data_IF_472064434552
#
_entry.id   IF_472064434552
#
_cell.length_a   1.000
_cell.length_b   1.000
_cell.length_c   1.000
_cell.angle_alpha   90.00
_cell.angle_beta   90.00
_cell.angle_gamma   90.00
#
_symmetry.space_group_name_H-M   'P 1'
#
loop_
_entity.id
_entity.type
_entity.pdbx_description
1 polymer ?
#
# COMPACT_ATOMS: atom_id res chain seq x y z
N UNK A 1 -4.56 1.55 15.60
CA UNK A 1 -4.03 1.67 14.46
C UNK A 1 -2.61 2.89 15.21
N UNK A 2 -1.06 1.95 14.21
CA UNK A 2 -0.18 2.60 14.54
C UNK A 2 0.44 2.78 12.77
N UNK A 3 0.43 4.34 12.41
CA UNK A 3 0.97 4.53 11.21
C UNK A 3 1.49 6.04 10.81
N UNK A 4 1.67 6.18 9.42
CA UNK A 4 2.82 7.26 9.68
C UNK A 4 1.92 8.54 9.57
N UNK A 5 1.70 8.92 9.78
CA UNK A 5 1.31 10.89 10.33
C UNK A 5 2.48 12.17 9.96
N UNK A 6 3.02 11.88 9.95
CA UNK A 6 4.31 12.30 10.18
C UNK A 6 5.65 12.15 8.86
N UNK A 7 6.63 12.70 8.74
CA UNK A 7 7.12 12.67 7.99
C UNK A 7 7.18 12.43 6.26
N UNK A 8 7.95 12.19 5.89
CA UNK A 8 8.00 12.03 4.26
C UNK A 8 7.23 10.77 3.63
N UNK A 9 6.56 9.88 4.31
CA UNK A 9 5.46 9.24 4.11
C UNK A 9 4.32 9.43 4.60
N UNK A 10 3.82 10.51 5.66
CA UNK A 10 2.74 10.65 6.06
C UNK A 10 1.37 10.48 5.07
N UNK A 11 1.40 10.89 4.12
CA UNK A 11 0.46 10.63 2.65
C UNK A 11 -0.28 9.31 3.01
N UNK A 12 0.39 8.30 2.99
CA UNK A 12 0.27 7.04 3.29
C UNK A 12 -0.51 6.56 5.16
N UNK A 13 -0.07 7.12 5.43
CA UNK A 13 -1.25 7.13 6.42
C UNK A 13 -2.15 7.70 6.67
N UNK A 14 -2.23 8.74 6.54
CA UNK A 14 -3.57 9.84 6.24
C UNK A 14 -4.69 9.85 5.11
N UNK A 15 -3.99 8.96 4.04
CA UNK A 15 -5.28 8.49 3.19
C UNK A 15 -5.84 7.36 3.58
N UNK A 16 -4.85 6.39 4.21
CA UNK A 16 -5.39 4.99 4.86
C UNK A 16 -6.63 5.05 5.67
N UNK A 17 -5.89 6.01 6.43
CA UNK A 17 -6.96 6.56 8.01
C UNK A 17 -8.08 6.95 7.64
N UNK A 18 -8.14 7.95 6.49
CA UNK A 18 -9.44 8.84 5.69
C UNK A 18 -10.40 7.57 5.11
N UNK A 19 -10.05 6.56 4.12
CA UNK A 19 -10.91 5.84 3.59
C UNK A 19 -11.62 4.79 4.55
N UNK A 20 -10.69 4.40 5.83
CA UNK A 20 -11.03 3.52 6.91
C UNK A 20 -12.16 4.07 7.35
N UNK A 21 -12.10 5.79 8.04
CA UNK A 21 -12.78 6.53 8.83
C UNK A 21 -13.93 7.16 8.15
N UNK A 22 -14.06 6.89 6.71
CA UNK A 22 -15.29 7.36 6.05
C UNK A 22 -16.34 6.14 6.36
N UNK A 23 -16.11 5.09 6.34
CA UNK A 23 -16.98 3.91 6.38
C UNK A 23 -17.02 3.60 7.40
N UNK A 24 -16.58 3.37 8.74
CA UNK A 24 -16.47 3.38 10.02
C UNK A 24 -17.48 4.87 10.22
N UNK A 25 -17.85 6.00 10.26
CA UNK A 25 -18.23 6.98 10.08
C UNK A 25 -19.89 6.73 9.74
N UNK A 26 -19.85 5.95 8.71
CA UNK A 26 -21.24 5.34 8.04
C UNK A 26 -21.78 4.75 8.59
N UNK A 27 -21.15 3.66 9.60
CA UNK A 27 -22.00 2.63 10.01
C UNK A 27 -21.73 3.20 11.55
N UNK A 28 -21.08 3.86 12.10
CA UNK A 28 -21.37 4.69 13.18
C UNK A 28 -22.89 5.40 13.46
N UNK A 29 -23.02 6.03 12.23
CA UNK A 29 -24.19 6.90 12.20
C UNK A 29 -25.27 6.08 11.95
N UNK A 30 -25.40 4.76 11.14
CA UNK A 30 -26.61 4.14 10.81
C UNK A 30 -27.03 3.18 12.74
N UNK A 31 -26.01 3.98 13.93
CA UNK A 31 -26.59 3.21 15.02
C UNK A 31 -24.89 2.13 15.31
N UNK A 32 -24.21 1.88 14.43
CA UNK A 32 -23.08 0.85 14.51
C UNK A 32 -23.85 -0.67 14.34
N UNK A 33 -22.77 -1.62 15.36
CA UNK A 33 -22.68 -3.20 15.51
C UNK A 33 -23.62 -3.38 16.79
N UNK A 34 -24.58 -4.28 16.53
CA UNK A 34 -25.18 -4.40 18.14
C UNK A 34 -25.59 -3.42 18.81
N UNK A 35 -25.77 -1.69 18.52
CA UNK A 35 -25.80 -0.47 19.13
C UNK A 35 -24.62 0.05 19.91
N UNK A 36 -23.61 -0.54 19.29
CA UNK A 36 -21.90 -0.56 19.39
C UNK A 36 -21.20 0.25 18.49
N UNK A 37 -21.09 1.72 19.05
CA UNK A 37 -19.84 2.45 17.98
C UNK A 37 -18.44 1.63 18.12
N UNK A 38 -18.36 1.92 16.43
CA UNK A 38 -16.76 1.65 16.25
C UNK A 38 -15.70 2.83 16.20
N UNK A 39 -14.67 2.53 17.35
CA UNK A 39 -13.95 3.97 17.17
C UNK A 39 -12.43 3.01 17.69
N UNK A 40 -11.50 3.88 16.30
CA UNK A 40 -10.64 3.90 15.67
C UNK A 40 -9.29 4.80 16.23
N UNK A 41 -8.73 4.04 17.50
CA UNK A 41 -7.69 4.80 18.13
C UNK A 41 -6.44 4.30 17.41
N UNK A 42 -5.38 5.94 17.26
CA UNK A 42 -4.83 6.24 15.75
C UNK A 42 -3.58 6.83 16.66
N UNK A 43 -2.40 6.19 16.67
CA UNK A 43 -1.08 6.91 17.06
C UNK A 43 0.10 6.73 15.84
N UNK A 44 0.89 8.35 15.75
CA UNK A 44 1.76 8.00 14.67
C UNK A 44 3.55 7.76 15.07
N UNK A 45 3.29 6.75 14.00
CA UNK A 45 4.94 6.16 14.19
C UNK A 45 5.90 6.77 13.22
N UNK A 46 6.06 7.79 12.36
CA UNK A 46 6.59 8.62 11.29
C UNK A 46 7.02 7.33 10.60
N UNK A 47 6.53 5.99 10.43
CA UNK A 47 6.91 5.49 9.33
C UNK A 47 8.34 4.52 10.20
N UNK A 48 8.49 4.51 11.08
CA UNK A 48 9.67 3.96 12.18
C UNK A 48 9.03 2.75 12.65
N UNK A 49 10.07 1.89 13.32
CA UNK A 49 10.21 0.10 13.51
C UNK A 49 9.80 0.52 15.20
N UNK A 50 10.67 1.28 16.11
CA UNK A 50 10.34 1.36 17.63
C UNK A 50 9.17 1.74 17.89
N UNK A 51 8.99 3.56 17.53
CA UNK A 51 7.93 3.74 17.63
C UNK A 51 6.60 2.88 17.30
N UNK A 52 6.75 2.00 16.20
CA UNK A 52 5.27 1.37 15.85
C UNK A 52 5.04 0.09 17.15
N UNK A 53 6.20 -0.25 17.35
CA UNK A 53 6.59 -1.01 18.66
C UNK A 53 5.90 -0.68 20.12
N UNK A 54 6.11 0.63 20.41
CA UNK A 54 5.74 1.18 21.50
C UNK A 54 4.47 1.57 21.44
N UNK A 55 3.64 2.36 20.20
CA UNK A 55 2.51 2.22 19.76
C UNK A 55 1.52 1.57 20.11
N UNK A 56 2.26 -0.20 19.15
CA UNK A 56 1.39 -1.97 19.68
C UNK A 56 1.17 -2.20 20.71
N UNK A 57 2.32 -1.77 21.78
CA UNK A 57 2.09 -2.26 23.71
C UNK A 57 1.36 -0.88 24.26
N UNK A 58 1.09 0.12 23.77
CA UNK A 58 0.16 0.72 24.41
C UNK A 58 -1.18 1.01 23.80
N UNK A 59 -1.49 0.38 22.69
CA UNK A 59 -2.87 0.05 21.79
C UNK A 59 -3.19 -1.24 23.12
N UNK A 60 -2.72 -2.05 23.06
CA UNK A 60 -2.86 -3.62 23.58
C UNK A 60 -2.56 -3.12 25.48
N UNK A 61 -1.98 -3.07 25.39
CA UNK A 61 -1.70 -3.02 27.43
C UNK A 61 -2.30 -1.92 27.93
N UNK A 62 -2.24 -0.48 27.35
CA UNK A 62 -2.69 0.71 28.37
C UNK A 62 -3.98 0.67 27.48
N UNK A 63 -4.57 1.01 26.71
CA UNK A 63 -5.77 1.53 25.83
C UNK A 63 -6.45 0.27 25.63
N UNK A 64 -6.18 -0.86 25.89
CA UNK A 64 -6.59 -2.19 25.93
C UNK A 64 -7.78 -2.27 24.26
N UNK A 65 -7.18 -2.23 23.35
CA UNK A 65 -7.87 -1.57 22.25
C UNK A 65 -8.30 -3.50 21.97
N UNK A 66 -9.88 -3.94 21.26
CA UNK A 66 -10.38 -5.08 20.78
C UNK A 66 -9.08 -5.52 20.01
N UNK A 67 -8.79 -4.81 18.92
CA UNK A 67 -8.71 -5.50 17.11
C UNK A 67 -7.07 -4.56 16.66
N UNK A 68 -6.37 -5.24 16.44
CA UNK A 68 -4.83 -3.89 15.62
C UNK A 68 -5.61 -3.85 14.27
N UNK A 69 -5.41 -2.83 13.74
CA UNK A 69 -6.22 -2.62 12.47
C UNK A 69 -4.93 -1.51 11.84
N UNK A 70 -4.81 -1.76 10.41
CA UNK A 70 -4.25 -0.63 9.32
C UNK A 70 -2.69 -0.37 9.60
N UNK A 71 -2.48 -0.92 9.71
CA UNK A 71 -0.33 -0.66 10.46
C UNK A 71 0.20 -0.48 9.13
N UNK A 72 0.83 0.45 9.13
CA UNK A 72 1.27 1.40 7.81
C UNK A 72 3.09 0.96 7.65
N UNK A 73 3.54 0.49 6.50
CA UNK A 73 4.81 -0.42 6.07
C UNK A 73 5.03 -1.33 6.61
N UNK A 74 6.45 -2.39 5.67
CA UNK A 74 6.91 -3.58 6.07
C UNK A 74 7.83 -2.74 7.38
N UNK A 75 8.72 -1.84 7.25
CA UNK A 75 9.90 -2.48 8.38
C UNK A 75 8.45 -1.78 9.69
N UNK A 76 7.76 -0.71 10.03
CA UNK A 76 6.94 -1.21 10.99
C UNK A 76 6.53 -2.77 11.50
N UNK A 77 5.55 -3.05 10.63
CA UNK A 77 4.70 -4.27 10.70
C UNK A 77 5.32 -5.52 11.04
N UNK A 78 6.72 -5.47 10.26
CA UNK A 78 7.58 -6.57 10.59
C UNK A 78 8.60 -6.90 12.16
N UNK A 79 8.73 -5.96 12.36
CA UNK A 79 9.22 -5.33 14.19
C UNK A 79 8.40 -5.46 15.04
N UNK A 80 6.97 -5.64 14.71
CA UNK A 80 5.70 -5.90 15.61
C UNK A 80 5.22 -7.38 15.70
N UNK A 81 5.42 -7.81 14.43
CA UNK A 81 4.93 -9.43 14.45
C UNK A 81 5.41 -10.47 15.28
N UNK A 82 6.83 -10.37 16.03
CA UNK A 82 7.39 -10.66 17.08
C UNK A 82 6.35 -10.88 18.29
N UNK A 83 5.86 -9.32 18.54
CA UNK A 83 5.17 -9.38 19.36
C UNK A 83 3.47 -9.82 19.70
N UNK A 84 3.14 -9.49 18.69
CA UNK A 84 1.93 -10.36 18.49
C UNK A 84 2.31 -12.14 18.39
N UNK A 85 3.22 -12.93 17.88
CA UNK A 85 3.33 -13.89 18.47
C UNK A 85 3.18 -14.18 19.68
N UNK A 86 4.23 -13.17 20.68
CA UNK A 86 4.13 -13.55 22.17
C UNK A 86 2.66 -13.43 22.54
N UNK A 87 2.01 -12.65 22.33
CA UNK A 87 0.84 -12.01 22.75
C UNK A 87 -0.22 -13.05 22.24
N UNK A 88 -0.03 -14.08 21.80
CA UNK A 88 -1.34 -14.79 20.93
C UNK A 88 -2.25 -15.43 21.52
N UNK A 89 -2.36 -15.67 23.07
CA UNK A 89 -3.18 -16.33 23.68
C UNK A 89 -4.08 -15.34 24.15
N UNK A 90 -3.82 -13.59 23.48
CA UNK A 90 -4.85 -12.63 23.82
C UNK A 90 -5.75 -12.25 22.66
N UNK A 91 -5.92 -13.19 21.35
CA UNK A 91 -6.42 -12.76 20.34
C UNK A 91 -5.41 -11.75 19.73
N UNK A 92 -3.99 -11.56 19.78
CA UNK A 92 -3.45 -10.11 19.27
C UNK A 92 -3.45 -10.18 17.94
N UNK A 93 -4.58 -10.46 17.02
CA UNK A 93 -4.29 -9.71 15.58
C UNK A 93 -4.17 -8.75 14.88
N UNK A 94 -3.57 -8.51 13.78
CA UNK A 94 -3.34 -7.57 13.09
C UNK A 94 -3.83 -7.60 11.61
N UNK A 95 -5.19 -6.87 11.77
CA UNK A 95 -5.64 -6.63 10.58
C UNK A 95 -5.53 -5.71 9.59
N UNK A 96 -5.33 -6.58 8.15
CA UNK A 96 -4.89 -5.60 6.65
C UNK A 96 -3.97 -4.47 6.89
N UNK A 97 -2.44 -4.67 7.31
CA UNK A 97 -1.92 -3.82 7.15
C UNK A 97 -1.47 -3.46 6.08
N UNK A 98 -0.80 -2.13 5.66
CA UNK A 98 -0.61 -1.74 4.16
C UNK A 98 0.55 -2.10 3.95
N UNK A 99 0.59 -3.19 4.01
CA UNK A 99 1.98 -3.81 3.72
C UNK A 99 2.10 -5.72 2.88
N UNK A 100 2.59 -5.20 1.54
CA UNK A 100 2.51 -6.89 0.78
C UNK A 100 3.50 -7.76 1.28
N UNK A 101 4.20 -7.52 2.19
CA UNK A 101 5.66 -8.12 2.27
C UNK A 101 5.06 -9.79 2.48
N UNK A 102 6.03 -10.44 2.49
CA UNK A 102 6.06 -12.29 3.24
C UNK A 102 6.07 -12.34 4.31
N UNK A 103 6.39 -11.19 5.55
CA UNK A 103 6.59 -12.11 6.97
C UNK A 103 5.31 -12.07 7.35
N UNK A 104 4.56 -11.43 7.10
CA UNK A 104 3.01 -11.19 7.78
C UNK A 104 2.16 -12.57 6.96
N UNK A 105 2.76 -13.34 5.92
CA UNK A 105 1.81 -14.30 5.44
C UNK A 105 2.09 -15.77 5.07
N UNK A 106 3.48 -15.73 5.40
CA UNK A 106 3.92 -17.19 5.78
C UNK A 106 4.43 -16.80 7.87
N UNK A 107 5.00 -18.69 7.64
CA UNK A 107 5.30 -19.00 9.51
C UNK A 107 6.63 -17.99 9.35
N UNK A 108 7.32 -17.64 10.46
CA UNK A 108 6.49 -17.81 11.69
C UNK A 108 5.22 -17.47 11.95
N UNK A 109 4.90 -15.98 11.61
CA UNK A 109 4.22 -14.86 11.60
C UNK A 109 2.66 -14.96 10.88
N UNK A 110 2.45 -15.69 10.08
CA UNK A 110 1.08 -15.57 9.45
C UNK A 110 0.05 -15.51 9.86
N UNK A 111 0.14 -16.33 10.58
CA UNK A 111 -1.18 -17.00 11.96
C UNK A 111 -1.36 -15.59 12.26
N UNK A 112 -0.62 -14.59 12.92
CA UNK A 112 -0.96 -13.17 13.42
C UNK A 112 -1.77 -12.50 12.65
N UNK A 113 -1.89 -12.28 11.37
CA UNK A 113 -1.91 -11.11 10.98
C UNK A 113 -3.33 -11.84 9.36
N UNK A 114 -4.26 -10.83 8.92
CA UNK A 114 -4.82 -11.11 7.90
C UNK A 114 -4.74 -9.77 6.65
N UNK A 115 -4.54 -10.33 6.08
CA UNK A 115 -4.29 -9.42 4.55
C UNK A 115 -5.19 -9.23 3.60
N UNK A 116 -6.08 -8.04 3.41
CA UNK A 116 -6.59 -8.20 2.31
C UNK A 116 -5.59 -7.82 0.88
N UNK A 117 -4.43 -6.84 0.86
CA UNK A 117 -4.30 -6.68 -0.42
C UNK A 117 -3.19 -7.78 -1.00
N UNK A 118 -3.20 -8.07 -2.10
CA UNK A 118 -2.27 -8.73 -2.88
C UNK A 118 -0.46 -8.84 -2.20
N UNK A 119 0.17 -9.68 -2.26
CA UNK A 119 1.48 -9.15 -1.95
C UNK A 119 2.33 -8.69 -3.37
N UNK A 120 3.73 -7.97 -2.44
CA UNK A 120 4.79 -7.61 -3.57
C UNK A 120 4.97 -8.77 -4.11
N UNK A 121 5.27 -9.87 -4.32
CA UNK A 121 5.55 -10.92 -5.05
C UNK A 121 4.57 -10.78 -5.88
N UNK A 122 3.33 -11.02 -6.30
CA UNK A 122 2.73 -10.82 -7.00
C UNK A 122 2.82 -9.63 -7.79
N UNK A 123 2.73 -8.43 -7.04
CA UNK A 123 2.58 -7.41 -8.14
C UNK A 123 4.18 -6.94 -8.92
N UNK A 124 5.38 -7.87 -8.19
CA UNK A 124 6.73 -8.00 -8.77
C UNK A 124 6.36 -9.03 -9.70
N UNK A 125 5.99 -9.82 -9.78
CA UNK A 125 5.74 -10.74 -10.87
C UNK A 125 5.10 -10.65 -12.48
N UNK A 126 3.97 -9.69 -11.74
CA UNK A 126 3.50 -9.25 -12.81
C UNK A 126 3.73 -8.04 -13.56
N UNK A 127 4.68 -7.23 -12.97
CA UNK A 127 5.80 -6.13 -13.36
C UNK A 127 6.04 -6.53 -14.21
N UNK A 128 7.29 -7.66 -13.80
CA UNK A 128 8.30 -8.73 -14.71
C UNK A 128 7.69 -8.82 -15.97
N UNK A 129 7.00 -9.38 -15.73
CA UNK A 129 6.01 -10.60 -17.05
C UNK A 129 5.51 -9.62 -18.11
N UNK A 130 4.68 -8.39 -17.49
CA UNK A 130 4.34 -7.47 -18.72
C UNK A 130 5.82 -7.02 -19.44
N UNK A 131 6.64 -6.46 -18.43
CA UNK A 131 8.05 -5.78 -19.14
C UNK A 131 8.60 -6.48 -20.10
N UNK A 132 8.86 -8.31 -19.38
CA UNK A 132 10.10 -8.93 -20.19
C UNK A 132 9.21 -9.53 -21.43
N UNK A 133 7.81 -9.97 -21.48
CA UNK A 133 7.10 -10.37 -22.85
C UNK A 133 7.00 -8.71 -23.76
N UNK A 134 7.04 -7.76 -23.35
CA UNK A 134 7.42 -6.40 -23.88
C UNK A 134 8.66 -6.26 -24.32
N UNK A 135 9.42 -6.89 -24.63
CA UNK A 135 11.30 -7.07 -24.67
C UNK A 135 12.18 -6.05 -23.70
N UNK A 136 11.66 -5.75 -23.05
CA UNK A 136 12.32 -5.09 -21.81
C UNK A 136 13.01 -6.44 -20.53
N UNK A 137 14.11 -6.36 -21.00
CA UNK A 137 15.07 -7.73 -20.48
C UNK A 137 16.12 -7.62 -19.59
N UNK A 138 16.37 -6.49 -19.53
CA UNK A 138 17.70 -5.21 -19.16
C UNK A 138 16.93 -4.79 -17.42
N UNK A 139 16.68 -5.19 -16.93
CA UNK A 139 15.26 -4.46 -15.41
C UNK A 139 16.82 -4.45 -14.44
N UNK A 140 16.67 -3.25 -13.85
CA UNK A 140 17.32 -3.05 -12.73
C UNK A 140 16.25 -2.36 -11.75
N UNK A 141 16.78 -2.50 -10.46
CA UNK A 141 15.70 -1.88 -9.25
C UNK A 141 16.80 -1.15 -8.34
N UNK A 142 15.65 -0.22 -8.03
CA UNK A 142 15.46 1.03 -7.06
C UNK A 142 15.47 1.08 -6.02
N UNK A 143 15.73 0.88 -4.61
CA UNK A 143 14.84 -0.03 -3.69
C UNK A 143 15.29 0.97 -2.05
N UNK A 144 14.21 1.06 -1.41
CA UNK A 144 14.62 1.65 0.17
C UNK A 144 15.40 0.32 0.62
N UNK A 145 16.82 0.84 1.97
CA UNK A 145 17.61 -0.72 2.73
C UNK A 145 17.03 -0.68 3.53
N UNK A 146 15.90 -1.35 3.56
CA UNK A 146 15.09 -2.10 4.70
C UNK A 146 14.49 -3.01 4.08
N UNK A 147 13.77 -3.49 4.90
CA UNK A 147 12.80 -4.66 5.12
C UNK A 147 11.57 -4.53 3.84
N UNK A 148 11.80 -3.14 3.22
CA UNK A 148 10.39 -3.04 2.53
C UNK A 148 11.13 -3.29 1.24
N UNK A 149 11.67 -2.40 0.91
CA UNK A 149 12.92 -2.90 -0.32
C UNK A 149 13.34 -4.34 -0.26
N UNK A 150 13.76 -4.83 0.44
CA UNK A 150 14.62 -6.18 0.36
C UNK A 150 13.35 -7.19 0.03
N UNK A 151 12.01 -6.99 0.73
CA UNK A 151 11.14 -8.03 0.21
C UNK A 151 10.45 -7.81 -1.29
N UNK A 152 10.47 -6.49 -1.65
CA UNK A 152 10.48 -5.99 -3.61
C UNK A 152 11.26 -6.40 -4.01
N UNK A 153 12.69 -6.41 -4.05
CA UNK A 153 13.97 -6.71 -4.48
C UNK A 153 14.17 -8.36 -5.10
N UNK A 154 13.60 -9.06 -3.83
CA UNK A 154 13.17 -10.54 -3.94
C UNK A 154 12.16 -11.00 -4.71
N UNK A 155 11.21 -10.37 -4.60
CA UNK A 155 10.05 -10.60 -5.59
C UNK A 155 10.64 -10.30 -6.75
N UNK A 156 11.07 -9.08 -6.89
CA UNK A 156 11.72 -8.71 -8.81
C UNK A 156 12.76 -9.89 -9.00
N UNK A 157 13.52 -10.61 -8.50
CA UNK A 157 14.69 -11.46 -8.58
C UNK A 157 13.90 -13.08 -8.86
N UNK A 158 13.08 -12.98 -8.17
CA UNK A 158 12.08 -14.58 -8.05
C UNK A 158 11.82 -14.26 -9.51
N UNK A 159 10.91 -12.97 -9.80
CA UNK A 159 10.13 -12.99 -11.29
C UNK A 159 10.64 -12.85 -12.16
N UNK A 160 12.30 -12.60 -12.34
CA UNK A 160 13.11 -12.56 -13.14
C UNK A 160 13.87 -14.24 -13.39
N UNK A 161 13.97 -14.79 -12.43
CA UNK A 161 14.45 -16.24 -12.99
C UNK A 161 13.37 -16.61 -13.21
N UNK A 162 11.93 -16.66 -13.48
CA UNK A 162 11.25 -17.75 -14.21
C UNK A 162 11.36 -17.53 -15.85
N UNK A 163 11.76 -16.30 -16.02
CA UNK A 163 12.58 -16.25 -17.30
C UNK A 163 13.60 -16.26 -17.90
N UNK A 164 14.68 -16.94 -16.96
CA UNK A 164 16.23 -17.18 -17.08
C UNK A 164 16.82 -15.68 -16.85
N UNK A 165 16.30 -14.51 -16.00
CA UNK A 165 16.51 -13.47 -16.02
C UNK A 165 17.41 -13.17 -15.01
N UNK A 166 18.20 -12.01 -14.71
CA UNK A 166 18.61 -11.43 -13.28
C UNK A 166 18.62 -9.95 -13.52
N UNK A 167 18.54 -9.17 -12.11
CA UNK A 167 18.70 -7.69 -11.77
C UNK A 167 20.23 -7.54 -12.43
N UNK A 168 20.11 -6.84 -13.56
CA UNK A 168 21.00 -6.21 -14.02
C UNK A 168 22.23 -5.10 -13.18
N UNK A 169 21.36 -4.57 -12.73
CA UNK A 169 21.88 -3.65 -11.28
C UNK A 169 21.23 -3.09 -10.23
N UNK A 170 21.54 -2.72 -9.00
CA UNK A 170 20.65 -1.59 -7.78
C UNK A 170 21.15 -1.06 -7.54
N UNK A 171 20.44 0.14 -6.93
CA UNK A 171 21.22 1.15 -6.67
C UNK A 171 19.81 1.68 -5.12
N UNK A 172 20.40 1.87 -3.95
CA UNK A 172 19.26 1.86 -2.98
C UNK A 172 19.84 3.15 -2.05
N UNK A 173 18.65 3.41 -1.47
CA UNK A 173 18.44 4.80 -0.47
C UNK A 173 17.65 4.43 1.07
N UNK A 174 18.09 5.34 1.96
CA UNK A 174 17.62 5.19 3.45
C UNK A 174 16.62 5.83 3.80
N UNK A 175 15.63 4.90 4.01
CA UNK A 175 14.14 5.26 4.53
C UNK A 175 14.25 6.70 5.05
N UNK A 176 13.05 7.49 4.84
CA UNK A 176 12.70 9.10 5.52
C UNK A 176 13.86 10.26 4.04
N UNK A 177 14.06 9.57 3.04
CA UNK A 177 14.39 10.33 2.24
C UNK A 177 13.36 11.59 2.02
N UNK A 178 13.39 12.59 0.99
CA UNK A 178 12.52 13.05 1.04
C UNK A 178 12.65 13.95 -0.74
N UNK A 179 11.32 14.58 -1.09
CA UNK A 179 11.56 14.87 -2.24
C UNK A 179 12.93 15.81 -2.79
N UNK A 180 13.33 16.50 -2.17
CA UNK A 180 14.53 17.58 -1.85
C UNK A 180 15.74 16.32 -2.20
N UNK A 181 15.65 15.33 -1.66
CA UNK A 181 16.81 14.46 -1.80
C UNK A 181 17.55 14.70 -2.94
N UNK A 182 18.73 14.41 -3.10
CA UNK A 182 19.77 14.19 -4.38
C UNK A 182 19.75 12.82 -4.54
N UNK A 183 19.39 11.86 -5.38
CA UNK A 183 19.60 10.64 -6.12
C UNK A 183 19.89 10.53 -7.41
N UNK A 184 21.29 10.91 -7.73
CA UNK A 184 21.85 11.66 -9.25
C UNK A 184 22.81 10.32 -9.12
N UNK A 185 23.09 9.84 -7.68
CA UNK A 185 24.83 9.06 -8.01
C UNK A 185 23.69 7.65 -7.94
N UNK A 186 22.25 7.50 -7.46
CA UNK A 186 21.41 6.02 -7.74
C UNK A 186 21.26 6.26 -9.36
N UNK A 187 20.79 7.16 -9.95
CA UNK A 187 20.85 7.17 -11.43
C UNK A 187 21.84 6.54 -11.89
N UNK A 188 23.04 7.49 -11.71
CA UNK A 188 24.36 7.18 -12.45
C UNK A 188 24.90 5.67 -12.91
N UNK A 189 24.56 4.59 -11.35
CA UNK A 189 24.60 3.65 -11.04
C UNK A 189 23.76 2.78 -12.06
N UNK A 190 22.80 3.19 -12.06
CA UNK A 190 21.93 2.04 -12.65
C UNK A 190 21.97 2.90 -14.35
N UNK A 191 21.69 3.53 -14.77
CA UNK A 191 22.24 4.49 -16.41
C UNK A 191 23.33 4.09 -16.81
N UNK A 192 24.52 3.18 -16.27
CA UNK A 192 25.69 2.66 -16.09
C UNK A 192 25.38 1.49 -17.26
N UNK A 193 24.42 0.58 -16.49
CA UNK A 193 24.36 -0.80 -16.54
C UNK A 193 23.22 -0.83 -17.97
N UNK A 194 23.05 0.33 -18.23
CA UNK A 194 21.62 0.27 -19.68
C UNK A 194 20.68 -0.59 -19.74
N UNK A 195 19.85 -0.29 -18.75
CA UNK A 195 18.57 -0.78 -18.59
C UNK A 195 17.93 -0.57 -19.39
N UNK A 196 16.96 -1.72 -19.71
CA UNK A 196 15.24 -1.12 -20.53
C UNK A 196 14.45 -0.71 -19.57
N UNK A 197 14.19 -1.15 -18.30
CA UNK A 197 13.40 -0.73 -16.98
C UNK A 197 14.09 -0.83 -15.71
N UNK A 198 13.02 0.39 -15.38
CA UNK A 198 13.43 0.39 -13.79
C UNK A 198 12.23 -0.23 -12.63
N UNK A 199 12.70 -1.28 -11.41
CA UNK A 199 11.53 -1.34 -10.89
C UNK A 199 11.53 -0.44 -9.61
N UNK A 200 10.83 0.28 -9.05
CA UNK A 200 10.83 1.25 -7.72
C UNK A 200 10.20 0.88 -6.30
N UNK A 201 10.99 0.28 -5.41
CA UNK A 201 10.54 -0.21 -4.47
C UNK A 201 11.06 1.03 -3.24
N UNK A 202 9.76 1.71 -3.40
CA UNK A 202 10.60 2.82 -2.49
C UNK A 202 8.82 3.99 -2.08
N UNK A 203 8.88 4.73 -1.05
CA UNK A 203 7.48 5.46 -0.80
C UNK A 203 7.69 6.68 -1.86
N UNK A 204 6.60 7.60 -2.02
CA UNK A 204 6.55 8.22 -3.33
C UNK A 204 7.32 9.55 -2.55
N UNK A 205 8.25 9.92 -2.08
CA UNK A 205 9.16 11.19 -1.69
C UNK A 205 10.34 10.75 -2.34
N UNK A 206 10.67 9.41 -1.89
CA UNK A 206 12.41 9.08 -2.63
C UNK A 206 12.28 8.60 -4.18
N UNK A 207 10.95 8.02 -4.22
CA UNK A 207 10.33 7.84 -6.02
C UNK A 207 10.02 8.98 -6.83
N UNK A 208 9.80 10.06 -6.47
CA UNK A 208 9.48 11.39 -7.07
C UNK A 208 11.05 12.32 -7.30
N UNK A 209 12.01 11.79 -5.68
CA UNK A 209 13.32 12.39 -5.71
C UNK A 209 13.84 11.96 -7.46
N UNK A 210 13.92 10.64 -7.15
CA UNK A 210 14.72 9.57 -8.08
C UNK A 210 14.04 9.90 -9.81
N UNK A 211 12.67 9.69 -9.90
CA UNK A 211 12.06 9.91 -11.26
C UNK A 211 12.72 11.39 -11.78
N UNK A 212 12.34 12.42 -10.81
CA UNK A 212 12.58 13.79 -11.27
C UNK A 212 14.31 13.74 -12.08
N UNK A 213 15.18 13.25 -10.87
CA UNK A 213 17.14 13.21 -11.23
C UNK A 213 17.43 11.95 -12.67
N UNK A 214 16.81 10.95 -12.36
CA UNK A 214 16.70 9.87 -13.80
C UNK A 214 16.07 10.79 -14.69
N UNK A 215 14.66 11.28 -15.30
CA UNK A 215 14.90 12.23 -15.78
C UNK A 215 15.71 12.99 -16.34
N UNK A 216 16.12 14.54 -15.75
CA UNK A 216 16.73 15.07 -15.61
C UNK A 216 18.20 14.99 -16.09
N UNK A 217 19.21 13.02 -16.07
CA UNK A 217 19.72 12.96 -16.84
C UNK A 217 19.55 12.01 -17.39
N UNK A 218 18.55 11.91 -18.51
CA UNK A 218 18.35 11.39 -19.95
C UNK A 218 17.94 10.34 -19.75
N UNK A 219 17.68 9.79 -18.14
CA UNK A 219 17.13 7.91 -18.32
C UNK A 219 15.65 7.66 -18.79
N UNK A 220 15.74 7.70 -20.45
CA UNK A 220 14.25 7.49 -20.57
C UNK A 220 13.96 6.12 -20.66
N UNK A 221 13.00 5.32 -19.46
CA UNK A 221 13.15 3.80 -19.52
C UNK A 221 12.23 3.78 -18.39
N UNK A 222 10.72 3.00 -18.35
CA UNK A 222 9.96 2.69 -18.24
C UNK A 222 10.21 2.85 -16.30
N UNK A 223 10.01 3.50 -15.80
CA UNK A 223 10.02 3.39 -13.88
C UNK A 223 8.87 2.81 -13.22
N UNK A 224 8.71 1.47 -12.95
CA UNK A 224 7.63 0.90 -12.43
C UNK A 224 7.62 1.02 -10.95
N UNK A 225 6.68 1.83 -10.41
CA UNK A 225 6.56 1.66 -8.37
C UNK A 225 5.30 0.40 -8.44
N UNK A 226 5.50 0.12 -7.16
CA UNK A 226 4.55 -0.98 -6.55
C UNK A 226 3.81 -0.01 -5.80
N UNK A 227 2.37 -0.83 -5.51
CA UNK A 227 1.42 0.26 -4.83
C UNK A 227 1.49 1.01 -3.60
N UNK A 228 2.65 0.56 -2.97
CA UNK A 228 2.84 1.31 -1.89
C UNK A 228 3.53 2.43 -2.25
N UNK A 229 3.70 2.78 -3.04
CA UNK A 229 4.96 4.01 -3.25
C UNK A 229 3.33 5.31 -3.10
N UNK A 230 2.12 4.92 -2.93
CA UNK A 230 1.09 6.28 -3.46
C UNK A 230 1.06 6.85 -4.34
N UNK A 231 0.49 6.57 -5.32
CA UNK A 231 0.57 6.67 -6.42
C UNK A 231 0.23 8.34 -6.48
N UNK A 232 -0.77 8.71 -5.31
CA UNK A 232 -1.52 10.75 -6.33
C UNK A 232 -0.40 11.31 -5.21
N UNK A 233 0.15 11.08 -4.06
CA UNK A 233 1.41 11.86 -3.75
C UNK A 233 2.66 10.90 -4.21
N UNK A 234 3.00 10.53 -5.19
CA UNK A 234 4.06 10.58 -5.72
C UNK A 234 3.74 11.76 -7.23
N UNK A 235 2.41 11.54 -8.11
CA UNK A 235 2.43 12.16 -9.22
C UNK A 235 2.12 13.49 -8.51
N UNK A 236 1.32 13.75 -7.33
CA UNK A 236 1.07 15.13 -7.12
C UNK A 236 2.55 16.43 -7.01
N UNK A 237 3.72 15.16 -6.13
CA UNK A 237 5.02 15.50 -6.44
C UNK A 237 5.75 16.28 -7.65
N UNK A 238 5.44 15.06 -8.59
CA UNK A 238 6.05 15.56 -9.78
C UNK A 238 5.88 16.43 -10.97
N UNK A 239 4.01 16.61 -10.85
CA UNK A 239 3.92 17.64 -11.41
C UNK A 239 3.95 19.25 -10.32
N UNK A 240 3.80 19.06 -9.43
CA UNK A 240 4.63 20.79 -8.81
C UNK A 240 5.99 20.99 -9.41
N UNK A 241 6.86 20.28 -9.77
CA UNK A 241 8.15 20.52 -9.83
C UNK A 241 8.63 20.89 -11.32
N UNK A 242 7.17 19.75 -12.17
CA UNK A 242 7.31 19.96 -13.56
C UNK A 242 6.79 21.60 -14.16
N UNK A 243 7.30 22.18 -15.02
CA UNK A 243 6.79 23.46 -15.30
C UNK A 243 5.68 23.46 -16.48
N UNK A 244 4.58 24.10 -16.22
CA UNK A 244 3.35 24.25 -16.95
C UNK A 244 3.43 23.79 -18.54
N UNK A 245 4.61 24.07 -18.94
CA UNK A 245 5.12 24.15 -20.54
C UNK A 245 5.63 22.79 -20.89
N UNK A 246 5.90 22.28 -19.51
CA UNK A 246 6.34 20.69 -19.78
C UNK A 246 5.29 19.12 -19.28
N UNK A 247 4.14 19.42 -20.42
CA UNK A 247 3.55 18.60 -20.21
C UNK A 247 4.00 17.23 -19.61
N UNK A 248 3.88 16.12 -18.83
CA UNK A 248 4.41 15.10 -18.75
C UNK A 248 5.78 14.85 -19.02
N UNK A 249 6.59 15.95 -18.29
CA UNK A 249 8.41 15.80 -18.75
C UNK A 249 8.29 14.46 -17.61
N UNK A 250 7.82 14.46 -16.29
CA UNK A 250 8.71 13.64 -15.05
C UNK A 250 7.90 12.19 -15.45
N UNK A 251 6.26 12.39 -15.61
CA UNK A 251 5.12 11.29 -15.38
C UNK A 251 5.03 10.90 -16.75
N UNK A 252 5.52 11.06 -17.70
CA UNK A 252 5.58 9.87 -19.48
C UNK A 252 5.77 8.32 -19.21
N UNK A 253 6.92 7.94 -18.41
CA UNK A 253 7.40 6.56 -18.21
C UNK A 253 7.25 6.06 -17.29
N UNK A 254 6.26 6.44 -16.04
CA UNK A 254 5.54 6.00 -15.07
C UNK A 254 4.56 5.33 -15.63
N UNK A 255 4.85 3.38 -14.44
CA UNK A 255 3.76 2.91 -14.54
C UNK A 255 3.81 2.23 -12.97
N UNK A 256 2.73 1.93 -12.50
CA UNK A 256 2.66 1.65 -11.05
C UNK A 256 1.84 0.47 -11.24
N UNK A 257 1.76 -0.45 -10.45
CA UNK A 257 0.72 -1.56 -9.85
C UNK A 257 0.12 -1.05 -8.63
N UNK A 258 -1.45 -1.80 -8.96
CA UNK A 258 -2.32 -1.27 -8.11
C UNK A 258 -2.67 -1.90 -7.68
N UNK A 259 -3.36 -2.58 -6.06
CA UNK A 259 -3.51 -3.45 -5.76
C UNK A 259 -5.57 -3.59 -5.23
N UNK A 260 -6.53 -2.22 -5.67
CA UNK A 260 -7.43 -1.77 -5.65
C UNK A 260 -7.79 -1.95 -7.21
N UNK A 261 -9.40 -1.67 -7.71
CA UNK A 261 -9.29 -1.11 -8.96
C UNK A 261 -9.24 0.56 -9.06
N UNK A 262 -9.59 1.05 -9.97
CA UNK A 262 -9.64 2.51 -10.27
C UNK A 262 -10.46 3.07 -9.43
N UNK A 263 -10.29 4.11 -8.22
CA UNK A 263 -11.18 5.24 -7.91
C UNK A 263 -12.10 6.06 -8.94
N UNK A 264 -11.36 5.84 -9.97
CA UNK A 264 -12.22 6.56 -11.17
C UNK A 264 -13.35 5.92 -11.89
N UNK A 265 -13.80 4.47 -11.46
CA UNK A 265 -14.36 3.53 -12.19
C UNK A 265 -15.91 3.51 -11.43
N UNK A 266 -16.64 4.80 -11.41
CA UNK A 266 -17.58 4.42 -10.09
C UNK A 266 -18.69 3.69 -11.33
N UNK A 267 -18.91 2.44 -12.34
CA UNK A 267 -19.67 1.62 -11.96
C UNK A 267 -18.91 0.08 -11.36
N UNK A 268 -18.27 0.46 -10.50
CA UNK A 268 -17.54 -0.76 -9.31
C UNK A 268 -18.02 -0.18 -8.29
N UNK A 269 -18.98 -1.05 -7.72
CA UNK A 269 -20.25 -0.76 -6.19
C UNK A 269 -19.87 -0.37 -5.50
N UNK A 270 -18.23 -0.48 -5.15
CA UNK A 270 -17.51 0.11 -3.57
C UNK A 270 -16.64 1.01 -3.87
N UNK A 271 -16.48 1.29 -5.51
CA UNK A 271 -15.68 2.62 -5.64
C UNK A 271 -16.91 3.78 -5.04
N UNK A 272 -18.24 3.45 -6.72
CA UNK A 272 -19.13 4.35 -6.10
C UNK A 272 -19.33 4.91 -4.54
N UNK A 273 -19.81 3.69 -4.14
CA UNK A 273 -20.15 4.06 -2.05
C UNK A 273 -18.83 4.81 -1.32
N UNK A 274 -17.47 4.35 -1.75
CA UNK A 274 -16.51 5.07 -1.48
C UNK A 274 -16.38 6.84 -1.52
N UNK A 275 -16.67 6.99 -2.87
CA UNK A 275 -16.49 8.13 -3.04
C UNK A 275 -17.77 9.22 -2.72
N UNK A 276 -19.28 8.61 -2.44
CA UNK A 276 -20.32 9.18 -1.55
C UNK A 276 -19.84 8.93 -0.31
N UNK A 277 -18.92 8.22 0.25
CA UNK A 277 -19.20 8.38 1.86
C UNK A 277 -17.46 9.71 2.30
N UNK A 278 -16.37 9.43 1.33
CA UNK A 278 -15.24 10.40 1.10
C UNK A 278 -15.98 12.29 1.04
N UNK A 279 -16.97 12.06 -0.49
CA UNK A 279 -17.62 13.71 -0.47
C UNK A 279 -18.75 13.78 1.20
N UNK A 280 -19.34 12.97 1.43
CA UNK A 280 -20.17 13.41 2.52
C UNK A 280 -19.51 13.37 4.31
N UNK A 281 -18.64 12.40 4.00
CA UNK A 281 -17.57 12.95 5.68
C UNK A 281 -16.88 13.68 5.62
N UNK A 282 -15.77 13.37 4.83
CA UNK A 282 -14.60 14.23 4.66
C UNK A 282 -13.97 13.92 5.69
N UNK A 283 -13.23 12.41 6.27
CA UNK A 283 -13.01 12.35 7.55
C UNK A 283 -11.07 12.87 7.84
N UNK A 284 -11.35 13.71 8.86
CA UNK A 284 -9.93 14.16 8.79
C UNK A 284 -9.03 13.74 9.91
N UNK A 285 -7.46 13.32 9.94
CA UNK A 285 -6.90 13.40 10.97
C UNK A 285 -6.92 13.84 12.27
N UNK A 286 -7.36 13.25 13.17
CA UNK A 286 -7.11 13.96 14.90
C UNK A 286 -5.86 15.18 14.71
N UNK A 287 -5.98 16.33 14.71
CA UNK A 287 -5.45 17.14 14.67
C UNK A 287 -3.55 17.28 15.55
N UNK A 288 -3.81 16.71 16.58
CA UNK A 288 -2.76 16.48 17.75
C UNK A 288 -1.91 15.24 16.71
N UNK A 289 -1.96 14.53 15.45
CA UNK A 289 -1.38 13.93 14.81
C UNK A 289 -0.60 14.53 13.55
N UNK A 290 -1.49 15.69 13.36
CA UNK A 290 -0.38 16.79 12.48
C UNK A 290 0.60 17.44 13.05
N UNK A 291 1.56 17.21 12.19
CA UNK A 291 2.94 17.91 12.46
C UNK A 291 3.46 18.74 11.70
N UNK A 292 2.78 18.42 10.23
CA UNK A 292 3.13 19.45 8.98
C UNK A 292 2.08 19.26 8.10
N UNK A 293 1.99 19.88 7.60
CA UNK A 293 1.40 20.59 6.43
C UNK A 293 1.04 19.57 5.51
N UNK A 294 -0.29 19.18 5.99
CA UNK A 294 -0.86 17.95 4.17
C UNK A 294 -2.31 17.92 3.81
N UNK A 295 -2.76 18.28 2.45
CA UNK A 295 -3.67 18.89 1.92
C UNK A 295 -3.99 17.00 1.66
N UNK A 296 -5.09 16.58 2.11
CA UNK A 296 -5.50 15.62 1.59
C UNK A 296 -6.45 15.20 0.00
N UNK A 297 -6.00 14.04 -0.63
CA UNK A 297 -6.70 13.86 -1.76
C UNK A 297 -7.94 13.70 -1.49
N UNK A 298 -8.69 14.47 -2.60
CA UNK A 298 -10.43 14.24 -2.56
C UNK A 298 -10.39 12.29 -2.80
N UNK A 299 -9.80 11.47 -3.88
CA UNK A 299 -9.64 9.96 -3.67
C UNK A 299 -8.24 9.94 -4.14
N UNK A 300 -8.30 8.71 -3.31
CA UNK A 300 -6.86 8.34 -3.72
C UNK A 300 -6.77 6.51 -3.93
N UNK A 301 -5.93 6.10 -4.50
CA UNK A 301 -6.03 4.30 -4.15
C UNK A 301 -5.02 4.28 -2.75
N UNK A 302 -5.00 4.88 -2.31
CA UNK A 302 -4.23 4.27 -0.56
C UNK A 302 -5.62 4.57 0.31
N UNK A 303 -6.25 5.60 -0.15
CA UNK A 303 -7.78 5.59 0.63
C UNK A 303 -8.90 4.79 0.53
N UNK A 304 -8.82 4.33 -0.99
CA UNK A 304 -9.85 3.25 -1.41
C UNK A 304 -9.83 1.74 -0.96
N UNK A 305 -8.40 1.66 -0.80
CA UNK A 305 -7.79 0.18 -0.08
C UNK A 305 -8.31 0.41 1.74
N UNK A 306 -7.90 1.22 2.25
CA UNK A 306 -8.41 1.68 3.62
C UNK A 306 -9.90 1.96 3.77
N UNK A 307 -10.62 2.02 2.78
CA UNK A 307 -12.01 2.25 2.60
C UNK A 307 -12.60 0.38 2.51
N UNK A 308 -11.48 0.13 2.10
CA UNK A 308 -12.40 -1.33 1.57
C UNK A 308 -11.86 -2.50 3.01
N UNK A 309 -10.62 -2.46 3.02
CA UNK A 309 -10.03 -2.80 4.70
C UNK A 309 -11.42 -2.98 5.84
N UNK A 310 -11.92 -1.35 6.08
CA UNK A 310 -12.55 -0.98 7.02
C UNK A 310 -13.97 -1.72 6.73
N UNK A 311 -14.87 -2.00 5.24
CA UNK A 311 -15.78 -2.69 4.90
C UNK A 311 -15.62 -3.95 5.34
N UNK A 312 -14.70 -4.94 5.17
CA UNK A 312 -14.31 -6.00 5.73
C UNK A 312 -14.37 -6.25 6.97
N UNK A 313 -13.50 -5.27 7.62
CA UNK A 313 -14.10 -5.49 9.30
C UNK A 313 -14.84 -5.39 9.86
N UNK A 314 -15.88 -4.26 9.20
CA UNK A 314 -17.29 -4.70 9.73
C UNK A 314 -17.81 -5.92 9.65
N UNK A 315 -18.34 -6.41 8.59
CA UNK A 315 -18.29 -7.83 8.22
C UNK A 315 -17.61 -8.89 9.39
N UNK A 316 -16.66 -8.59 9.11
CA UNK A 316 -16.10 -9.61 10.75
C UNK A 316 -16.64 -9.03 11.98
N UNK A 317 -17.12 -8.23 12.43
CA UNK A 317 -17.18 -7.17 13.75
C UNK A 317 -18.81 -7.95 13.06
N UNK A 318 -19.47 -7.80 12.08
CA UNK A 318 -20.80 -8.45 12.38
C UNK A 318 -21.04 -9.84 12.79
N UNK A 319 -19.98 -10.94 12.17
CA UNK A 319 -20.01 -12.35 12.48
C UNK A 319 -19.28 -12.24 13.75
N UNK A 320 -18.76 -11.92 14.32
CA UNK A 320 -18.38 -11.71 16.08
C UNK A 320 -19.52 -11.32 17.06
N UNK A 321 -20.17 -10.57 16.46
CA UNK A 321 -21.51 -10.20 17.45
C UNK A 321 -22.68 -10.95 16.93
N UNK A 322 -22.80 -11.83 16.46
CA UNK A 322 -23.67 -13.21 15.88
C UNK A 322 -23.19 -14.06 16.32
N UNK A 323 -21.72 -14.60 16.62
CA UNK A 323 -21.72 -15.29 16.71
C UNK A 323 -21.58 -15.91 18.16
N UNK A 324 -21.86 -17.07 18.72
CA UNK A 324 -21.76 -17.72 20.68
C UNK A 324 -20.31 -17.13 20.75
N UNK A 325 -20.38 -16.94 22.46
CA UNK A 325 -19.44 -16.27 23.28
C UNK A 325 -18.31 -17.31 22.93
N UNK A 326 -18.28 -18.46 22.42
CA UNK A 326 -16.94 -19.33 22.11
C UNK A 326 -16.59 -19.16 20.84
N UNK A 327 -16.89 -18.18 20.14
CA UNK A 327 -16.35 -18.01 18.61
C UNK A 327 -15.58 -16.58 18.47
N UNK A 328 -14.13 -17.40 18.81
CA UNK A 328 -12.74 -16.31 18.41
C UNK A 328 -12.83 -15.82 16.95
N UNK A 329 -11.97 -14.59 17.43
CA UNK A 329 -11.88 -13.68 16.55
C UNK A 329 -11.25 -14.47 14.73
N UNK A 330 -10.40 -15.62 15.15
CA UNK A 330 -9.64 -15.60 14.21
C UNK A 330 -10.79 -16.57 12.96
N UNK A 331 -11.95 -18.10 14.05
CA UNK A 331 -12.92 -18.12 13.41
C UNK A 331 -14.21 -17.27 13.01
N UNK A 332 -14.16 -16.13 13.14
CA UNK A 332 -15.17 -15.32 12.88
C UNK A 332 -14.18 -14.79 11.20
N UNK A 333 -13.21 -14.37 10.93
CA UNK A 333 -12.35 -14.36 9.40
C UNK A 333 -12.23 -15.96 9.01
N UNK A 334 -11.93 -16.67 9.72
CA UNK A 334 -11.67 -17.65 8.40
C UNK A 334 -13.13 -18.31 8.38
N UNK A 335 -14.32 -18.37 8.73
CA UNK A 335 -15.45 -18.13 8.21
C UNK A 335 -15.82 -17.48 6.66
N UNK A 336 -15.54 -16.40 6.65
CA UNK A 336 -15.39 -16.15 5.27
C UNK A 336 -15.47 -16.67 4.01
N UNK A 337 -16.48 -16.67 3.55
CA UNK A 337 -16.20 -17.65 2.19
C UNK A 337 -17.05 -16.87 1.09
N UNK A 338 -16.38 -16.30 0.02
CA UNK A 338 -16.83 -15.67 -1.19
C UNK A 338 -17.57 -14.58 -0.90
N UNK A 339 -17.09 -13.57 0.41
CA UNK A 339 -17.76 -12.47 0.56
C UNK A 339 -17.66 -11.41 -0.89
N UNK A 340 -18.93 -10.88 -1.16
CA UNK A 340 -18.37 -9.85 -2.65
C UNK A 340 -18.25 -8.32 -1.40
N UNK A 341 -16.99 -8.09 -1.90
CA UNK A 341 -16.70 -6.82 -1.48
C UNK A 341 -16.82 -5.77 -2.33
N UNK A 342 -17.99 -6.07 -3.56
CA UNK A 342 -18.27 -5.29 -4.10
C UNK A 342 -17.08 -4.43 -5.30
N UNK A 343 -16.18 -4.83 -5.28
CA UNK A 343 -14.90 -4.77 -6.33
C UNK A 343 -14.87 -5.72 -7.07
N UNK A 344 -15.97 -6.74 -7.85
CA UNK A 344 -15.36 -7.59 -8.89
C UNK A 344 -14.87 -8.65 -8.36
N UNK A 345 -14.72 -8.80 -6.95
CA UNK A 345 -13.56 -10.08 -6.78
C UNK A 345 -14.58 -10.39 -5.36
N UNK A 346 -14.15 -11.54 -4.88
CA UNK A 346 -14.46 -12.34 -3.49
C UNK A 346 -13.43 -12.73 -2.69
N UNK A 347 -13.82 -12.19 -1.48
CA UNK A 347 -12.73 -12.40 -0.34
C UNK A 347 -13.30 -13.83 0.37
N UNK A 348 -11.95 -15.04 0.57
CA UNK A 348 -11.96 -15.57 1.00
C UNK A 348 -10.65 -15.99 1.96
N UNK A 349 -11.03 -16.15 3.29
CA UNK A 349 -9.76 -16.91 4.44
C UNK A 349 -10.31 -18.30 4.68
N UNK A 350 -8.98 -18.77 5.40
CA UNK A 350 -8.93 -20.12 5.31
C UNK A 350 -8.05 -20.55 6.07
N UNK A 351 -7.29 -21.56 6.74
CA UNK A 351 -6.33 -22.07 7.99
C UNK A 351 -5.07 -21.41 7.01
N UNK A 352 -4.89 -22.22 5.39
CA UNK A 352 -4.11 -22.10 4.72
C UNK A 352 -3.95 -20.27 3.76
N UNK A 353 -4.70 -19.61 4.00
CA UNK A 353 -4.78 -18.26 3.06
C UNK A 353 -5.22 -17.43 4.05
N UNK A 354 -4.34 -16.72 4.42
CA UNK A 354 -4.27 -15.55 5.21
C UNK A 354 -4.45 -13.89 4.58
N UNK A 355 -4.90 -14.37 3.51
CA UNK A 355 -4.81 -13.37 2.04
C UNK A 355 -6.28 -13.18 1.37
N UNK A 356 -6.63 -12.07 1.47
CA UNK A 356 -8.00 -11.98 0.80
C UNK A 356 -8.03 -11.69 -0.94
N UNK A 357 -7.49 -10.97 -1.33
CA UNK A 357 -7.58 -10.51 -2.71
C UNK A 357 -5.99 -10.77 -3.19
N UNK A 358 -6.35 -10.92 -4.60
CA UNK A 358 -5.04 -11.15 -5.46
C UNK A 358 -4.28 -10.57 -7.05
N UNK A 359 -5.45 -9.98 -7.27
CA UNK A 359 -5.22 -9.47 -8.43
C UNK A 359 -5.05 -8.14 -8.21
N UNK A 360 -3.70 -7.56 -9.60
CA UNK A 360 -2.98 -6.48 -9.52
C UNK A 360 -3.37 -5.90 -11.14
N UNK A 361 -3.65 -4.48 -10.61
CA UNK A 361 -4.02 -3.91 -11.89
C UNK A 361 -2.73 -2.33 -12.27
N UNK A 362 -2.64 -2.13 -13.40
CA UNK A 362 -1.41 -1.08 -14.05
C UNK A 362 -2.05 -0.09 -14.16
N UNK A 363 -1.60 0.84 -13.87
CA UNK A 363 -1.73 2.78 -14.03
C UNK A 363 -0.66 3.17 -14.65
N UNK A 364 -1.04 4.54 -15.78
CA UNK A 364 -0.24 5.17 -16.32
C UNK A 364 -0.70 6.53 -16.01
N UNK A 365 -0.07 6.97 -15.83
CA UNK A 365 -0.21 9.26 -16.21
C UNK A 365 -0.23 9.12 -17.35
N UNK A 366 -2.00 9.34 -18.02
CA UNK A 366 -2.19 10.56 -18.62
C UNK A 366 -3.35 11.89 -18.52
N UNK A 367 -2.90 13.16 -19.11
CA UNK A 367 -3.11 14.12 -18.63
C UNK A 367 -3.13 14.49 -17.06
N UNK A 368 -2.05 14.39 -16.69
CA UNK A 368 -2.19 14.74 -14.96
C UNK A 368 -2.95 13.76 -14.17
N UNK A 369 -3.52 12.47 -14.41
CA UNK A 369 -4.36 11.51 -13.95
C UNK A 369 -3.61 10.21 -14.20
N UNK A 370 -3.87 9.26 -12.90
CA UNK A 370 -3.87 7.70 -13.38
C UNK A 370 -4.93 7.46 -14.05
N UNK A 371 -4.61 6.39 -15.47
CA UNK A 371 -5.21 5.65 -15.96
C UNK A 371 -4.99 4.52 -16.00
N UNK A 372 -5.86 3.25 -16.06
CA UNK A 372 -5.63 2.45 -16.42
C UNK A 372 -4.97 1.58 -17.69
N UNK A 373 -3.59 0.99 -17.28
CA UNK A 373 -2.72 0.42 -18.66
C UNK A 373 -3.42 -0.98 -19.39
N UNK A 374 -4.15 -1.02 -20.35
CA UNK A 374 -4.47 -2.10 -20.84
C UNK A 374 -3.68 -2.85 -21.76
N UNK A 375 -3.14 -1.81 -22.15
CA UNK A 375 -2.34 -1.82 -23.78
C UNK A 375 -0.34 -1.75 -23.11
N UNK A 376 0.09 -2.68 -23.10
CA UNK A 376 1.81 -2.91 -22.45
C UNK A 376 2.51 -2.11 -24.01
N UNK A 377 2.04 -2.74 -24.90
CA UNK A 377 2.77 -2.70 -26.29
C UNK A 377 2.78 -1.46 -26.64
N UNK A 378 1.62 -0.54 -26.47
CA UNK A 378 1.44 0.96 -26.56
C UNK A 378 2.63 1.66 -26.08
N UNK A 379 2.02 1.37 -24.56
CA UNK A 379 3.18 2.16 -23.48
C UNK A 379 4.84 2.46 -23.96
N UNK A 380 5.01 0.57 -23.90
CA UNK A 380 6.33 0.28 -23.90
C UNK A 380 6.86 0.27 -25.47
N UNK A 381 6.27 0.85 -26.91
CA UNK A 381 7.07 0.77 -27.80
C UNK A 381 6.88 2.28 -27.81
N UNK A 382 6.63 3.40 -27.13
CA UNK A 382 6.83 4.96 -27.83
C UNK A 382 8.08 5.23 -26.83
#
# INVERSE_FOLDING_TARGET
>A
MSAAFSGPSRGLGIELYRGAAAYFEHINRKGGINNRKIRLKVYDDGYQPDPAVKNTIKLMLEDHVSLLFGYVGTPTVTRVLPLLKKHHETNSYLFFPFTGAQPQRQPPYGEFAFNLRASYRQETEGLVDHLVNNGKRRIAVFYQADAYGRSGWSGVRRALAKHNLKIVEEATYHRGAKFTSNMRRQVEILKASKPDAIICIGAYAACAAFVRDAIDLGLKVPLANLSFVGSENLLNLLLTEGRPEEDNKYTRWLVNSQVVPSYEDTLIPAVKTYREYIDLYNPQVPAALIQEPYTPFQYSFVSLEGFLDAKLMVEILHRLSDASEQTGVADAVLSIRNYDLGINEKVTFGPDRRQGLNRIYYTIVKKGRFVLLDDWSTFLGE
#
